data_IF_189971849058
#
_entry.id   IF_189971849058
#
_cell.length_a   1.000
_cell.length_b   1.000
_cell.length_c   1.000
_cell.angle_alpha   90.00
_cell.angle_beta   90.00
_cell.angle_gamma   90.00
#
_symmetry.space_group_name_H-M   'P 1'
#
loop_
_entity.id
_entity.type
_entity.pdbx_description
1 polymer ?
#
# COMPACT_ATOMS: atom_id res chain seq x y z
N UNK A 1 -9.94 0.20 9.62
CA UNK A 1 -8.97 0.78 9.92
C UNK A 1 -7.67 0.32 9.12
N UNK A 2 -6.82 1.11 8.32
CA UNK A 2 -5.79 1.39 7.77
C UNK A 2 -4.74 0.13 8.39
N UNK A 3 -4.34 0.30 9.69
CA UNK A 3 -3.62 -0.59 10.53
C UNK A 3 -3.90 -2.08 10.27
N UNK A 4 -4.76 -2.24 10.09
CA UNK A 4 -4.96 -4.07 9.91
C UNK A 4 -4.14 -4.80 8.78
N UNK A 5 -4.11 -3.97 7.56
CA UNK A 5 -3.80 -4.98 6.30
C UNK A 5 -2.11 -4.71 6.60
N UNK A 6 -1.36 -3.74 6.97
CA UNK A 6 -0.35 -3.25 7.35
C UNK A 6 0.25 -4.68 7.64
N UNK A 7 -0.47 -4.53 9.48
CA UNK A 7 -0.06 -5.65 10.16
C UNK A 7 -0.06 -6.89 9.46
N UNK A 8 -1.06 -7.39 8.97
CA UNK A 8 -0.81 -8.70 7.55
C UNK A 8 0.22 -8.64 7.61
N UNK A 9 0.80 -7.32 6.46
CA UNK A 9 1.69 -7.44 5.25
C UNK A 9 3.07 -7.81 6.03
N UNK A 10 3.14 -6.77 7.26
CA UNK A 10 4.28 -7.35 8.18
C UNK A 10 4.67 -8.55 8.63
N UNK A 11 3.42 -8.96 9.23
CA UNK A 11 3.97 -10.32 9.75
C UNK A 11 3.86 -11.27 8.13
N UNK A 12 3.43 -11.49 7.35
CA UNK A 12 3.56 -12.28 6.02
C UNK A 12 5.03 -11.95 5.65
N UNK A 13 5.21 -10.52 5.41
CA UNK A 13 7.17 -10.11 5.90
C UNK A 13 7.91 -11.39 6.49
N UNK A 14 7.20 -10.94 7.16
CA UNK A 14 8.35 -12.16 8.68
C UNK A 14 8.47 -13.29 8.44
N UNK A 15 7.29 -13.68 7.74
CA UNK A 15 7.54 -15.57 6.94
C UNK A 15 7.77 -15.60 5.87
N UNK A 16 8.23 -14.89 5.30
CA UNK A 16 9.29 -14.71 3.70
C UNK A 16 8.22 -15.05 2.66
N UNK A 17 6.61 -14.60 3.05
CA UNK A 17 5.44 -15.11 2.17
C UNK A 17 5.96 -13.89 0.95
N UNK A 18 5.93 -12.66 1.46
CA UNK A 18 5.88 -11.55 0.90
C UNK A 18 7.50 -10.78 0.44
N UNK A 19 7.79 -10.09 -0.53
CA UNK A 19 8.74 -9.12 -0.57
C UNK A 19 9.18 -8.11 -0.65
N UNK A 20 9.85 -7.57 0.32
CA UNK A 20 10.48 -6.19 0.65
C UNK A 20 10.00 -4.76 -0.52
N UNK A 21 10.06 -5.18 -1.47
CA UNK A 21 9.54 -4.48 -2.32
C UNK A 21 7.32 -4.29 -2.18
N UNK A 22 7.19 -5.67 -2.07
CA UNK A 22 5.51 -5.48 -1.81
C UNK A 22 5.22 -5.02 -0.76
N UNK A 23 6.15 -4.96 0.69
CA UNK A 23 5.64 -5.05 1.62
C UNK A 23 6.07 -2.79 1.73
N UNK A 24 6.70 -2.17 0.92
CA UNK A 24 7.25 -1.14 0.98
C UNK A 24 5.73 -0.27 -0.20
N UNK A 25 5.53 -0.85 -1.02
CA UNK A 25 4.31 -0.99 -1.58
C UNK A 25 2.91 -0.42 -1.09
N UNK A 26 2.59 -2.05 -0.05
CA UNK A 26 1.82 -1.65 0.97
C UNK A 26 2.15 -0.67 1.97
N UNK A 27 3.00 0.04 2.55
CA UNK A 27 3.35 0.99 3.36
C UNK A 27 2.64 2.44 2.52
N UNK A 28 3.03 2.87 1.40
CA UNK A 28 2.96 3.90 0.67
C UNK A 28 1.24 3.69 0.18
N UNK A 29 0.65 2.78 -0.01
CA UNK A 29 -0.76 3.15 -0.14
C UNK A 29 -1.58 2.42 0.93
N UNK A 30 -1.11 2.82 2.16
CA UNK A 30 -1.70 2.71 3.42
C UNK A 30 -3.01 3.29 4.22
N UNK A 31 -3.45 4.24 3.12
CA UNK A 31 -4.15 5.24 3.46
C UNK A 31 -6.10 5.02 3.87
N UNK A 32 -6.26 3.48 4.45
CA UNK A 32 -7.84 3.14 4.77
C UNK A 32 -8.33 3.67 5.91
N UNK A 33 -7.80 4.85 6.49
CA UNK A 33 -8.27 5.53 7.90
C UNK A 33 -8.86 6.51 7.68
N UNK A 34 -8.14 7.37 6.58
CA UNK A 34 -8.87 8.31 5.66
C UNK A 34 -9.81 8.54 4.62
N UNK A 35 -9.46 7.04 4.02
CA UNK A 35 -10.47 6.91 3.09
C UNK A 35 -11.84 6.77 3.38
N UNK A 36 -11.74 5.56 4.27
CA UNK A 36 -13.45 4.86 4.77
C UNK A 36 -14.10 6.39 4.55
N UNK A 37 -13.82 7.28 5.60
CA UNK A 37 -15.22 8.33 6.09
C UNK A 37 -14.95 9.58 4.39
N UNK A 38 -14.29 9.57 4.06
CA UNK A 38 -14.19 9.99 2.71
C UNK A 38 -15.09 9.65 1.47
N UNK A 39 -15.08 7.78 1.40
CA UNK A 39 -15.96 6.96 0.64
C UNK A 39 -17.10 7.23 0.67
N UNK A 40 -17.64 7.36 2.53
CA UNK A 40 -18.60 6.99 2.51
C UNK A 40 -19.39 8.32 2.49
N UNK A 41 -18.59 9.72 2.15
CA UNK A 41 -19.04 11.49 1.91
C UNK A 41 -19.27 11.78 0.85
N UNK A 42 -18.11 11.45 -0.08
CA UNK A 42 -17.86 11.87 -1.51
C UNK A 42 -16.76 10.49 -2.44
N UNK A 43 -17.79 9.99 -2.87
CA UNK A 43 -16.78 8.51 -4.17
C UNK A 43 -16.12 9.07 -4.87
N UNK A 44 -16.50 10.19 -5.49
CA UNK A 44 -15.39 10.60 -6.58
C UNK A 44 -13.79 10.92 -6.05
N UNK A 45 -13.88 11.82 -4.60
CA UNK A 45 -12.48 11.98 -4.08
C UNK A 45 -12.50 11.17 -3.61
N UNK A 46 -12.77 10.04 -2.85
CA UNK A 46 -12.00 8.75 -2.55
C UNK A 46 -11.54 8.04 -3.84
N UNK A 47 -11.86 7.81 -4.97
CA UNK A 47 -11.45 7.49 -5.97
C UNK A 47 -9.92 7.94 -6.46
N UNK A 48 -10.20 9.08 -6.81
CA UNK A 48 -8.79 10.36 -6.48
C UNK A 48 -7.87 10.01 -5.88
N UNK A 49 -8.58 10.00 -4.62
CA UNK A 49 -7.67 9.71 -3.10
C UNK A 49 -6.69 8.20 -3.72
N UNK A 50 -6.93 7.39 -3.82
CA UNK A 50 -6.78 5.92 -3.86
C UNK A 50 -5.84 6.01 -5.48
N UNK A 51 -5.93 6.68 -6.47
CA UNK A 51 -5.11 6.42 -7.81
C UNK A 51 -3.86 7.28 -6.93
N UNK A 52 -4.34 8.35 -6.40
CA UNK A 52 -2.54 9.22 -5.66
C UNK A 52 -1.69 8.03 -5.13
N UNK A 53 -2.75 7.33 -4.44
CA UNK A 53 -1.54 6.81 -3.16
C UNK A 53 -1.64 4.93 -3.80
N UNK A 54 -2.12 4.39 -5.08
CA UNK A 54 -2.05 3.70 -5.44
C UNK A 54 -0.56 3.59 -6.45
N UNK A 55 -0.75 4.86 -7.25
CA UNK A 55 0.08 5.36 -8.41
C UNK A 55 1.57 5.14 -7.91
N UNK A 56 2.14 6.07 -6.71
CA UNK A 56 3.52 5.97 -6.52
C UNK A 56 3.90 4.39 -5.68
N UNK A 57 3.12 3.93 -4.88
CA UNK A 57 2.78 2.72 -4.59
C UNK A 57 3.41 1.72 -5.03
N UNK A 58 2.70 1.26 -6.62
CA UNK A 58 3.18 0.84 -7.48
C UNK A 58 4.47 0.97 -8.19
N UNK A 59 4.71 2.24 -8.45
CA UNK A 59 5.61 2.92 -9.20
C UNK A 59 7.18 2.60 -8.20
N UNK A 60 7.33 2.84 -6.50
CA UNK A 60 8.43 2.15 -5.98
C UNK A 60 8.67 1.19 -6.07
N UNK A 61 7.26 0.68 -5.20
CA UNK A 61 7.40 -1.19 -5.46
C UNK A 61 8.21 -1.65 -6.76
N UNK A 62 7.92 -1.22 -8.08
CA UNK A 62 8.26 -2.21 -9.20
C UNK A 62 9.57 -1.39 -9.42
N UNK A 63 9.91 -0.53 -9.15
CA UNK A 63 11.53 0.46 -9.02
C UNK A 63 12.42 -0.65 -8.15
N UNK A 64 12.12 -0.60 -6.81
CA UNK A 64 12.91 -1.66 -5.90
C UNK A 64 12.53 -3.32 -6.45
N UNK A 65 11.67 -3.43 -7.13
CA UNK A 65 11.99 -4.96 -7.29
C UNK A 65 12.93 -5.11 -8.67
N UNK A 66 13.04 -4.09 -9.64
CA UNK A 66 13.51 -3.84 -10.79
C UNK A 66 15.53 -3.62 -10.70
N UNK A 67 15.78 -3.12 -8.86
CA UNK A 67 16.50 -2.55 -8.91
C UNK A 67 17.40 -3.81 -8.29
N UNK A 68 16.44 -5.03 -8.01
CA UNK A 68 17.27 -6.23 -7.61
C UNK A 68 17.20 -5.82 -5.60
N UNK A 69 16.48 -5.07 -5.02
CA UNK A 69 16.31 -4.81 -3.48
C UNK A 69 14.88 -5.86 -3.17
N UNK A 70 15.35 -7.06 -3.24
CA UNK A 70 14.05 -7.84 -3.04
C UNK A 70 14.24 -8.98 -1.26
N UNK A 71 14.96 -8.32 -0.57
CA UNK A 71 15.36 -8.97 0.92
C UNK A 71 14.63 -9.55 1.42
#
# INVERSE_FOLDING_TARGET
PGCGPQIITITAFTKDIISFPALVANAISQDGDALFPLLVRHKTASLWATIHTTVPALITGLALWLAGISL
#
